data_IF_009412470240
#
_entry.id   IF_009412470240
#
_cell.length_a   1.000
_cell.length_b   1.000
_cell.length_c   1.000
_cell.angle_alpha   90.00
_cell.angle_beta   90.00
_cell.angle_gamma   90.00
#
_symmetry.space_group_name_H-M   'P 1'
#
loop_
_entity.id
_entity.type
_entity.pdbx_description
1 polymer ?
#
# COMPACT_ATOMS: atom_id res chain seq x y z
N UNK A 1 3.92 14.65 10.61
CA UNK A 1 3.70 13.98 9.03
C UNK A 1 2.79 13.96 8.22
N UNK A 2 2.95 13.52 6.99
CA UNK A 2 1.49 13.21 5.96
C UNK A 2 1.10 11.92 6.93
N UNK A 3 -0.32 11.97 6.96
CA UNK A 3 -0.91 11.06 7.54
C UNK A 3 -1.61 9.99 6.26
N UNK A 4 -0.79 9.79 4.91
CA UNK A 4 -1.11 9.31 4.10
C UNK A 4 -0.02 8.90 2.59
N UNK A 5 -0.27 7.94 2.02
CA UNK A 5 0.68 7.45 1.38
C UNK A 5 0.22 7.61 -0.59
N UNK A 6 0.83 7.82 -1.49
CA UNK A 6 0.08 7.89 -2.86
C UNK A 6 1.04 6.26 -3.22
N UNK A 7 -0.29 5.35 -3.51
CA UNK A 7 0.62 4.46 -4.07
C UNK A 7 0.14 4.26 -6.03
N UNK A 8 1.25 3.48 -6.45
CA UNK A 8 0.41 3.24 -8.23
C UNK A 8 0.05 1.77 -8.09
N UNK A 9 -1.33 1.35 -8.47
CA UNK A 9 -2.45 0.13 -8.44
C UNK A 9 -1.77 -0.56 -9.23
N UNK A 10 -1.90 -1.62 -9.23
CA UNK A 10 -1.47 -2.48 -10.49
C UNK A 10 -2.28 -2.77 -11.56
N UNK A 11 -3.41 -1.80 -12.25
CA UNK A 11 -3.75 -1.32 -12.82
C UNK A 11 -3.40 0.04 -13.66
N UNK A 12 -1.78 0.68 -12.77
CA UNK A 12 -1.13 1.82 -13.22
C UNK A 12 -1.87 2.82 -13.33
N UNK A 13 -3.25 2.92 -12.03
CA UNK A 13 -3.51 4.15 -11.46
C UNK A 13 -2.82 4.93 -10.26
N UNK A 14 -3.39 5.77 -9.99
CA UNK A 14 -2.22 6.49 -8.91
C UNK A 14 -3.69 6.63 -7.65
N UNK A 15 -3.64 5.77 -6.40
CA UNK A 15 -4.50 5.71 -5.23
C UNK A 15 -3.87 6.35 -4.03
N UNK A 16 -4.64 7.51 -3.45
CA UNK A 16 -4.23 7.98 -2.21
C UNK A 16 -4.84 7.07 -0.93
N UNK A 17 -3.87 6.79 0.10
CA UNK A 17 -4.19 5.61 0.91
C UNK A 17 -3.80 6.47 2.44
N UNK A 18 -4.58 6.37 3.21
CA UNK A 18 -4.69 6.74 4.69
C UNK A 18 -4.00 6.10 5.52
N UNK A 19 -3.02 6.34 6.11
CA UNK A 19 -1.99 5.12 6.56
C UNK A 19 -2.90 4.79 7.85
N UNK A 20 -3.57 5.70 9.01
CA UNK A 20 -4.36 5.54 9.60
C UNK A 20 -5.83 4.45 9.74
N UNK A 21 -5.96 4.00 8.26
CA UNK A 21 -7.42 3.46 7.80
C UNK A 21 -6.54 2.07 7.85
N UNK A 22 -5.06 1.59 7.06
CA UNK A 22 -4.39 0.41 6.71
C UNK A 22 -4.43 -0.22 8.17
N UNK A 23 -5.45 -1.48 7.86
CA UNK A 23 -5.57 -2.71 8.94
C UNK A 23 -4.08 -3.48 9.14
N UNK A 24 -3.36 -3.93 7.78
CA UNK A 24 -2.52 -5.09 7.52
C UNK A 24 -1.95 -4.98 6.24
N UNK A 25 -0.53 -5.11 5.46
CA UNK A 25 -0.20 -4.95 4.62
C UNK A 25 0.55 -6.57 4.27
N UNK A 26 0.17 -6.98 3.55
CA UNK A 26 0.38 -8.16 2.90
C UNK A 26 1.74 -8.08 1.44
N UNK A 27 2.38 -9.32 1.31
CA UNK A 27 3.45 -9.19 0.23
C UNK A 27 2.82 -10.37 -0.71
N UNK A 28 2.12 -10.04 -1.91
CA UNK A 28 2.26 -10.93 -3.02
C UNK A 28 3.39 -12.31 -3.41
N UNK A 29 3.01 -13.31 -4.44
CA UNK A 29 4.00 -14.09 -5.03
C UNK A 29 4.98 -13.41 -5.60
N UNK A 30 4.88 -12.32 -5.98
CA UNK A 30 5.92 -11.77 -6.66
C UNK A 30 6.64 -10.28 -6.02
N UNK A 31 5.86 -9.93 -4.54
CA UNK A 31 7.22 -9.30 -3.70
C UNK A 31 6.31 -8.30 -3.81
N UNK A 32 5.05 -8.05 -4.35
CA UNK A 32 4.23 -6.85 -4.48
C UNK A 32 3.36 -6.51 -3.24
N UNK A 33 3.17 -5.16 -2.75
CA UNK A 33 2.10 -5.20 -1.61
C UNK A 33 0.66 -5.42 -1.74
N UNK A 34 0.08 -5.30 -0.90
CA UNK A 34 -1.31 -5.89 -0.80
C UNK A 34 -2.25 -5.21 0.13
N UNK A 35 -2.48 -3.81 0.28
CA UNK A 35 -2.87 -2.85 1.06
C UNK A 35 -4.58 -3.21 1.60
N UNK A 36 -4.61 -3.60 2.97
CA UNK A 36 -5.80 -3.86 3.27
C UNK A 36 -6.62 -2.57 4.27
N UNK A 37 -8.03 -2.47 3.99
CA UNK A 37 -8.55 -1.32 4.53
C UNK A 37 -9.76 -1.87 5.21
N UNK A 38 -9.76 -2.61 6.03
CA UNK A 38 -11.00 -3.86 6.67
C UNK A 38 -11.02 -4.76 5.68
N UNK A 39 -12.56 -4.67 4.89
CA UNK A 39 -12.95 -5.90 3.70
C UNK A 39 -12.25 -5.47 2.29
N UNK A 40 -11.60 -4.21 2.04
CA UNK A 40 -11.32 -3.54 0.43
C UNK A 40 -9.88 -3.83 0.85
N UNK A 41 -9.21 -4.27 -0.30
CA UNK A 41 -7.72 -4.18 -0.75
C UNK A 41 -7.11 -3.55 -1.77
N UNK A 42 -6.12 -2.96 -2.09
CA UNK A 42 -5.57 -2.45 -2.98
C UNK A 42 -3.95 -2.98 -3.08
N UNK A 43 -4.28 -3.39 -4.46
CA UNK A 43 -2.67 -4.17 -4.99
C UNK A 43 -2.16 -3.15 -5.46
N UNK A 44 -1.08 -3.17 -5.09
CA UNK A 44 0.04 -2.13 -5.48
C UNK A 44 1.06 -2.66 -6.42
N UNK A 45 1.69 -1.83 -7.44
CA UNK A 45 2.56 -1.79 -8.37
C UNK A 45 4.11 -1.92 -7.53
N UNK A 46 3.91 -1.35 -6.62
CA UNK A 46 5.21 -0.51 -5.55
C UNK A 46 5.35 -2.60 -4.79
N UNK A 47 6.63 -2.91 -4.34
CA UNK A 47 6.83 -4.00 -3.48
C UNK A 47 6.48 -3.19 -2.29
N UNK A 48 6.25 -4.61 -1.28
CA UNK A 48 6.20 -4.49 0.16
C UNK A 48 7.25 -3.49 0.96
N UNK A 49 8.38 -3.55 0.57
CA UNK A 49 9.62 -3.31 1.12
C UNK A 49 9.46 -1.80 0.95
N UNK A 50 9.55 -1.43 -0.28
CA UNK A 50 8.75 0.10 -0.56
C UNK A 50 7.71 0.62 0.34
N UNK A 51 6.91 0.08 -0.04
CA UNK A 51 5.52 0.17 1.08
C UNK A 51 5.61 0.57 2.38
N UNK A 52 6.81 -0.24 3.24
CA UNK A 52 7.09 -0.19 4.65
C UNK A 52 8.30 0.73 4.75
N UNK A 53 9.02 1.04 4.08
CA UNK A 53 10.20 2.22 3.77
C UNK A 53 9.08 3.71 3.63
N UNK A 54 8.44 3.39 2.98
CA UNK A 54 7.07 5.01 3.11
C UNK A 54 6.73 5.03 4.08
N UNK A 55 6.32 4.12 5.09
CA UNK A 55 5.07 4.15 6.72
C UNK A 55 6.06 4.78 7.71
N UNK A 56 7.20 4.25 7.38
CA UNK A 56 8.26 4.22 9.00
C UNK A 56 9.33 5.47 8.85
N UNK A 57 9.20 6.27 7.66
CA UNK A 57 9.28 7.61 7.56
C UNK A 57 8.65 8.75 8.14
#
# INVERSE_FOLDING_TARGET
MENYLIVRTSNSKRCLVFINKITHILEDENGKAIIYFGTEKVYCSESYSEIMHKITL
#
